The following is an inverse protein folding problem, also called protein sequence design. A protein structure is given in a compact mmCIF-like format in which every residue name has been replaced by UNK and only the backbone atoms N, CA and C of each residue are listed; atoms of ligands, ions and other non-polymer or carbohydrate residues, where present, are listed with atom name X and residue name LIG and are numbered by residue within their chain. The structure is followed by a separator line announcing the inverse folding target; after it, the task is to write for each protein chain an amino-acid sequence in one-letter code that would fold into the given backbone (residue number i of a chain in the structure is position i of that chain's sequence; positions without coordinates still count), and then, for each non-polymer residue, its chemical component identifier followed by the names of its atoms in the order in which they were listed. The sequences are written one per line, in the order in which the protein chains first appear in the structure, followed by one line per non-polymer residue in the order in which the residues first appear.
data_IF_465460209417
#
_entry.id   IF_465460209417
#
_cell.length_a   1.000
_cell.length_b   1.000
_cell.length_c   1.000
_cell.angle_alpha   90.00
_cell.angle_beta   90.00
_cell.angle_gamma   90.00
#
_symmetry.space_group_name_H-M   'P 1'
#
loop_
_entity.id
_entity.type
_entity.pdbx_description
1 polymer ?
#
# COMPACT_ATOMS: atom_id res chain seq x y z
N UNK A 1 -38.70 16.81 -36.70
CA UNK A 1 -38.66 16.88 -37.78
C UNK A 1 -38.01 17.70 -38.41
N UNK A 2 -36.70 17.83 -38.47
CA UNK A 2 -35.72 18.23 -39.94
C UNK A 2 -36.08 19.77 -40.26
N UNK A 3 -35.01 20.30 -40.43
CA UNK A 3 -34.16 20.10 -41.74
C UNK A 3 -32.63 20.86 -42.06
N UNK A 4 -31.39 20.53 -42.15
CA UNK A 4 -30.99 19.81 -43.22
C UNK A 4 -30.10 21.46 -44.18
N UNK A 5 -29.34 21.53 -44.18
CA UNK A 5 -28.24 21.09 -44.97
C UNK A 5 -28.36 22.14 -46.16
N UNK A 6 -26.92 23.22 -46.66
CA UNK A 6 -26.40 23.03 -47.88
C UNK A 6 -25.44 24.20 -48.16
N UNK A 7 -24.45 23.07 -48.44
CA UNK A 7 -23.68 22.73 -49.36
C UNK A 7 -23.23 24.02 -50.46
N UNK A 8 -21.77 24.06 -50.58
CA UNK A 8 -20.78 24.46 -51.44
C UNK A 8 -21.13 25.31 -52.83
N UNK A 9 -19.79 25.81 -52.71
CA UNK A 9 -18.93 26.18 -54.19
C UNK A 9 -17.70 27.20 -54.32
N UNK A 10 -16.48 26.40 -54.38
CA UNK A 10 -15.98 26.85 -55.65
C UNK A 10 -15.62 27.72 -56.70
N UNK A 11 -13.83 27.42 -56.42
CA UNK A 11 -13.21 27.94 -57.75
C UNK A 11 -12.07 27.96 -57.51
N UNK A 12 -10.95 27.35 -57.40
CA UNK A 12 -9.75 27.39 -59.19
C UNK A 12 -8.31 28.29 -59.43
N UNK A 13 -7.56 27.36 -58.66
CA UNK A 13 -6.00 27.46 -59.86
C UNK A 13 -5.19 26.55 -59.53
N UNK A 14 -4.75 26.18 -60.44
CA UNK A 14 -3.85 24.92 -59.83
C UNK A 14 -2.53 25.34 -60.50
N UNK A 15 -1.12 24.59 -59.99
CA UNK A 15 -0.04 24.95 -60.17
C UNK A 15 0.58 26.00 -59.45
N UNK A 16 1.64 25.29 -58.48
CA UNK A 16 3.11 24.71 -58.04
C UNK A 16 2.87 23.90 -56.91
N UNK A 17 2.92 22.69 -56.77
CA UNK A 17 3.54 21.88 -56.25
C UNK A 17 4.80 22.90 -54.90
N UNK A 18 4.84 22.36 -53.51
CA UNK A 18 5.38 20.85 -53.27
C UNK A 18 4.66 20.47 -51.58
N UNK A 19 4.31 19.41 -51.31
CA UNK A 19 3.60 18.84 -50.73
C UNK A 19 4.84 18.98 -49.25
N UNK A 20 3.87 19.32 -47.90
CA UNK A 20 3.80 18.98 -46.70
C UNK A 20 2.28 19.03 -46.36
N UNK A 21 0.87 18.41 -46.60
CA UNK A 21 0.79 16.91 -46.17
C UNK A 21 0.44 17.42 -44.39
N UNK A 22 -0.85 17.25 -43.87
CA UNK A 22 -0.70 16.82 -43.05
C UNK A 22 -0.82 17.06 -41.61
N UNK A 23 -1.00 17.44 -40.16
CA UNK A 23 -2.70 17.12 -39.91
C UNK A 23 -2.87 18.46 -38.74
N UNK A 24 -3.84 18.71 -38.56
CA UNK A 24 -4.39 19.48 -36.85
C UNK A 24 -4.67 18.09 -36.13
N UNK A 25 -4.33 17.63 -35.00
CA UNK A 25 -4.71 17.09 -33.96
C UNK A 25 -5.53 17.64 -32.99
N UNK A 26 -6.51 16.87 -33.40
CA UNK A 26 -7.49 16.87 -32.49
C UNK A 26 -7.34 16.12 -31.20
N UNK A 27 -7.64 16.76 -29.68
CA UNK A 27 -7.29 16.27 -28.50
C UNK A 27 -8.28 15.62 -28.61
N UNK A 28 -8.14 13.65 -28.71
CA UNK A 28 -9.14 12.84 -28.57
C UNK A 28 -8.64 12.39 -26.70
N UNK A 29 -9.82 12.47 -26.11
CA UNK A 29 -9.76 11.81 -24.67
C UNK A 29 -10.42 10.40 -24.77
N UNK A 30 -9.12 9.54 -24.54
CA UNK A 30 -8.96 8.49 -24.32
C UNK A 30 -9.07 7.77 -22.63
N UNK A 31 -10.17 7.55 -22.65
CA UNK A 31 -10.39 6.96 -21.03
C UNK A 31 -9.84 5.80 -20.94
N UNK A 32 -8.83 5.86 -20.43
CA UNK A 32 -7.62 4.21 -20.04
C UNK A 32 -8.56 3.46 -18.57
N UNK A 33 -9.51 2.07 -19.49
CA UNK A 33 -10.00 1.31 -18.54
C UNK A 33 -8.50 0.60 -17.95
N UNK A 34 -8.24 0.58 -16.97
CA UNK A 34 -7.17 -0.09 -15.84
C UNK A 34 -7.30 -1.82 -16.61
N UNK A 35 -6.66 -2.48 -17.74
CA UNK A 35 -6.85 -3.63 -17.60
C UNK A 35 -5.98 -4.06 -16.88
N UNK A 36 -6.39 -4.92 -16.07
CA UNK A 36 -5.99 -5.90 -15.01
C UNK A 36 -4.91 -6.85 -15.15
N UNK A 37 -3.51 -6.93 -15.12
CA UNK A 37 -2.63 -7.72 -15.82
C UNK A 37 -3.25 -9.10 -14.94
N UNK A 38 -4.09 -9.78 -16.37
CA UNK A 38 -3.48 -11.64 -16.00
C UNK A 38 -1.87 -12.07 -15.78
N UNK A 39 -1.97 -12.08 -14.01
CA UNK A 39 -0.56 -12.60 -13.78
C UNK A 39 -0.25 -14.33 -14.60
N UNK A 40 0.74 -14.10 -15.60
CA UNK A 40 1.39 -15.74 -16.55
C UNK A 40 2.52 -15.80 -14.90
N UNK A 41 1.97 -16.74 -14.17
CA UNK A 41 2.66 -17.64 -13.57
C UNK A 41 3.84 -18.41 -14.51
N UNK A 42 5.07 -17.39 -14.61
CA UNK A 42 6.22 -17.45 -15.51
C UNK A 42 7.76 -17.08 -14.64
N UNK A 43 7.42 -17.15 -13.40
CA UNK A 43 8.76 -17.01 -12.68
C UNK A 43 8.46 -17.54 -11.50
N UNK A 44 9.48 -18.86 -10.61
CA UNK A 44 9.02 -19.12 -9.56
C UNK A 44 9.72 -17.47 -8.33
N UNK A 45 8.22 -16.70 -8.56
CA UNK A 45 8.13 -15.92 -7.79
C UNK A 45 8.68 -17.15 -6.38
N UNK A 46 9.52 -16.28 -5.20
CA UNK A 46 10.25 -16.93 -3.63
C UNK A 46 8.65 -15.96 -3.18
N UNK A 47 7.95 -16.98 -2.48
CA UNK A 47 6.79 -16.65 -1.19
C UNK A 47 7.86 -15.29 -0.80
N UNK A 48 7.07 -14.14 -0.86
CA UNK A 48 8.28 -13.08 0.64
C UNK A 48 8.06 -13.54 1.71
N UNK A 49 9.54 -13.20 2.26
CA UNK A 49 9.77 -13.85 3.55
C UNK A 49 9.24 -13.37 4.35
N UNK A 50 9.10 -14.01 5.46
CA UNK A 50 8.08 -13.37 6.49
C UNK A 50 8.24 -11.87 7.28
N UNK A 51 9.77 -11.64 7.07
CA UNK A 51 10.51 -10.49 7.59
C UNK A 51 9.71 -9.34 6.37
N UNK A 52 9.42 -9.61 5.64
CA UNK A 52 8.98 -8.62 4.19
C UNK A 52 8.06 -8.75 3.91
N UNK A 53 7.31 -9.79 4.72
CA UNK A 53 5.30 -9.60 4.14
C UNK A 53 5.16 -8.88 5.93
N UNK A 54 5.92 -8.76 6.62
CA UNK A 54 5.39 -7.88 8.14
C UNK A 54 6.00 -6.58 7.83
N UNK A 55 7.19 -6.30 6.88
CA UNK A 55 7.12 -4.51 6.89
C UNK A 55 6.14 -4.20 5.91
N UNK A 56 5.91 -5.23 4.89
CA UNK A 56 5.04 -4.59 4.04
C UNK A 56 3.78 -4.27 5.17
N UNK A 57 3.45 -5.16 5.88
CA UNK A 57 2.14 -5.23 6.75
C UNK A 57 2.06 -4.24 7.81
N UNK A 58 3.12 -3.38 8.27
CA UNK A 58 3.28 -2.29 9.35
C UNK A 58 3.12 -1.41 8.27
N UNK A 59 3.40 -1.07 6.73
CA UNK A 59 3.64 0.11 6.37
C UNK A 59 1.70 0.29 5.86
N UNK A 60 1.27 -0.80 5.06
CA UNK A 60 -0.47 -1.21 4.79
C UNK A 60 -1.00 -0.32 6.23
N UNK A 61 -0.15 -0.34 7.72
CA UNK A 61 -1.33 -0.25 8.59
C UNK A 61 -0.44 1.32 9.28
N UNK A 62 -0.09 1.41 8.27
CA UNK A 62 0.28 3.18 8.75
C UNK A 62 1.13 3.25 10.01
N UNK A 63 1.99 2.39 10.33
CA UNK A 63 3.24 2.24 11.62
C UNK A 63 4.15 2.64 10.42
N UNK A 64 5.07 3.80 10.55
CA UNK A 64 6.24 4.07 10.48
C UNK A 64 7.61 3.36 10.48
N UNK A 65 7.72 2.48 9.54
CA UNK A 65 8.89 1.30 9.59
C UNK A 65 10.37 2.68 10.22
N UNK A 66 10.20 3.78 9.77
CA UNK A 66 11.36 4.50 9.16
C UNK A 66 13.05 4.40 9.67
N UNK A 67 12.96 4.39 11.00
CA UNK A 67 14.46 4.47 11.80
C UNK A 67 15.32 3.74 12.15
N UNK A 68 14.88 2.11 12.45
CA UNK A 68 15.08 0.81 13.00
C UNK A 68 13.94 -0.19 12.51
N UNK A 69 14.27 -0.71 10.84
CA UNK A 69 13.54 -1.94 10.31
C UNK A 69 13.84 -3.03 11.10
N UNK A 70 15.25 -3.20 11.05
CA UNK A 70 15.77 -4.47 12.24
C UNK A 70 15.38 -4.57 13.45
N UNK A 71 15.41 -3.70 14.44
CA UNK A 71 14.80 -4.05 15.64
C UNK A 71 13.04 -4.13 15.54
N UNK A 72 12.41 -3.43 14.80
CA UNK A 72 11.31 -3.97 14.72
C UNK A 72 10.70 -5.02 14.31
N UNK A 73 11.50 -5.96 13.28
CA UNK A 73 11.15 -7.32 13.13
C UNK A 73 12.14 -8.38 14.17
N UNK A 74 12.91 -8.38 14.61
CA UNK A 74 13.28 -8.57 16.17
C UNK A 74 12.56 -8.71 16.92
N UNK A 75 11.76 -7.19 17.32
CA UNK A 75 10.85 -7.17 18.02
C UNK A 75 9.63 -7.92 18.71
N UNK A 76 9.07 -7.93 17.14
CA UNK A 76 7.97 -8.80 16.19
C UNK A 76 8.23 -10.24 17.00
N UNK A 77 9.33 -10.80 16.28
CA UNK A 77 9.53 -12.06 16.81
C UNK A 77 9.91 -12.50 18.44
N UNK A 78 10.14 -11.21 19.31
CA UNK A 78 10.08 -11.83 20.32
C UNK A 78 8.34 -11.57 21.06
N UNK A 79 7.72 -10.91 20.65
CA UNK A 79 6.57 -11.41 20.87
C UNK A 79 5.74 -12.62 20.70
N UNK A 80 6.35 -13.24 19.80
CA UNK A 80 5.74 -14.45 19.42
C UNK A 80 6.37 -15.24 20.71
N UNK A 81 7.58 -15.38 21.15
CA UNK A 81 8.20 -15.95 22.06
C UNK A 81 7.56 -15.71 23.33
N UNK A 82 7.10 -14.70 23.60
CA UNK A 82 6.67 -14.49 25.03
C UNK A 82 5.40 -15.07 24.75
N UNK A 83 4.25 -15.23 23.69
CA UNK A 83 3.18 -15.70 23.68
C UNK A 83 2.60 -17.18 24.11
N UNK A 84 4.41 -17.93 22.73
CA UNK A 84 4.51 -19.47 23.55
C UNK A 84 4.83 -19.75 24.62
N UNK A 85 4.89 -18.55 25.35
CA UNK A 85 6.01 -19.00 27.07
C UNK A 85 4.44 -18.70 27.57
N UNK A 86 3.03 -18.30 27.20
CA UNK A 86 2.03 -18.25 28.04
C UNK A 86 1.86 -16.20 28.50
N UNK A 87 2.42 -15.54 28.04
CA UNK A 87 2.29 -14.13 28.14
C UNK A 87 0.97 -14.08 27.10
N UNK A 88 -0.24 -12.81 27.77
CA UNK A 88 -1.16 -12.35 26.89
C UNK A 88 -0.81 -12.12 25.63
N UNK A 89 -1.61 -11.53 24.63
CA UNK A 89 -1.90 -10.34 24.27
C UNK A 89 -1.72 -9.41 24.23
N UNK A 90 -2.77 -9.00 25.20
CA UNK A 90 -2.84 -7.79 26.17
C UNK A 90 -1.81 -7.45 26.45
N UNK A 91 -0.54 -8.31 27.09
CA UNK A 91 0.59 -8.14 28.08
C UNK A 91 1.40 -7.43 26.93
N UNK A 92 1.46 -8.14 26.00
CA UNK A 92 2.78 -7.30 24.99
C UNK A 92 1.84 -6.28 24.30
N UNK A 93 0.77 -6.15 24.32
CA UNK A 93 0.25 -4.52 23.77
C UNK A 93 0.84 -3.27 24.91
N UNK A 94 0.12 -3.62 26.24
CA UNK A 94 1.00 -2.92 27.06
C UNK A 94 2.15 -2.77 27.63
N UNK A 95 2.95 -3.85 27.04
CA UNK A 95 4.58 -3.66 26.99
C UNK A 95 5.20 -3.04 26.12
N UNK A 96 4.51 -3.02 24.61
CA UNK A 96 4.92 -1.68 23.42
C UNK A 96 4.74 -0.23 23.59
N UNK A 97 3.23 -0.44 24.89
CA UNK A 97 2.96 0.63 25.07
C UNK A 97 4.27 1.52 26.25
N UNK A 98 4.12 0.47 26.69
CA UNK A 98 5.43 0.78 27.62
C UNK A 98 6.39 1.26 27.30
N UNK A 99 7.08 0.82 26.28
CA UNK A 99 8.72 0.59 25.62
C UNK A 99 7.94 1.67 24.85
N UNK A 100 7.39 2.47 24.17
CA UNK A 100 6.81 4.06 23.85
C UNK A 100 7.27 5.09 24.80
N UNK A 101 6.42 4.44 25.57
CA UNK A 101 6.34 6.22 26.88
C UNK A 101 7.83 5.85 27.34
N UNK A 102 8.80 5.10 27.47
CA UNK A 102 10.15 4.66 28.13
C UNK A 102 11.04 5.75 27.00
N UNK A 103 10.88 5.50 25.56
CA UNK A 103 11.65 6.01 24.50
C UNK A 103 11.24 7.51 24.77
N UNK A 104 10.09 7.67 24.91
CA UNK A 104 9.27 9.57 24.78
C UNK A 104 8.45 9.77 25.32
N UNK A 105 8.62 10.02 26.79
CA UNK A 105 7.38 9.96 27.78
C UNK A 105 6.47 10.97 27.59
N UNK A 106 6.68 12.34 26.66
CA UNK A 106 5.41 13.03 26.02
C UNK A 106 4.97 12.65 25.29
N UNK A 107 4.61 11.29 24.81
CA UNK A 107 3.60 10.54 23.73
C UNK A 107 2.59 10.06 24.60
N UNK A 108 2.53 10.72 26.28
CA UNK A 108 1.46 10.03 27.00
C UNK A 108 0.17 11.22 27.13
N UNK A 109 0.69 12.65 25.94
CA UNK A 109 -0.62 12.94 25.71
C UNK A 109 -1.53 12.79 24.38
N UNK A 110 -0.88 11.81 23.71
CA UNK A 110 -1.70 11.08 22.56
C UNK A 110 -1.91 9.47 22.93
N UNK A 111 -2.20 9.45 24.13
CA UNK A 111 -2.18 8.15 24.66
C UNK A 111 -2.87 6.94 23.80
N UNK A 112 -4.17 7.31 23.30
CA UNK A 112 -4.72 6.34 22.46
C UNK A 112 -4.00 6.43 20.98
N UNK A 113 -3.91 7.04 20.82
CA UNK A 113 -2.81 6.87 19.40
C UNK A 113 -1.39 5.87 19.38
N UNK A 114 -0.83 5.76 20.89
CA UNK A 114 0.17 4.91 21.29
C UNK A 114 -0.76 3.89 20.96
N UNK A 115 -1.55 3.15 22.02
CA UNK A 115 -2.17 2.23 22.24
C UNK A 115 -2.87 1.91 20.88
N UNK A 116 -3.65 2.50 20.14
CA UNK A 116 -3.78 1.61 18.89
C UNK A 116 -2.52 1.42 18.17
N UNK A 117 -1.44 2.07 17.83
CA UNK A 117 -0.38 1.58 17.81
C UNK A 117 -0.18 0.37 17.94
N UNK A 118 0.35 -0.02 19.40
CA UNK A 118 0.84 -1.12 19.82
C UNK A 118 0.12 -2.25 19.51
N UNK A 119 -1.34 -2.14 19.44
CA UNK A 119 -2.55 -2.94 18.96
C UNK A 119 -2.01 -3.51 17.60
N UNK A 120 -1.89 -2.26 16.74
CA UNK A 120 -2.03 -2.95 15.19
C UNK A 120 -0.38 -3.99 15.00
N UNK A 121 0.69 -3.24 16.10
CA UNK A 121 1.75 -3.78 16.04
C UNK A 121 1.90 -5.45 15.75
N UNK A 122 1.56 -5.24 17.40
CA UNK A 122 1.31 -7.01 18.20
C UNK A 122 0.37 -7.68 17.27
N UNK A 123 -0.65 -7.18 16.44
CA UNK A 123 -1.53 -8.34 15.87
C UNK A 123 -0.92 -8.41 14.55
N UNK A 124 0.21 -7.14 13.94
CA UNK A 124 0.85 -8.11 12.59
C UNK A 124 2.04 -8.96 12.61
N UNK A 125 2.09 -8.75 14.24
CA UNK A 125 3.68 -9.65 14.31
C UNK A 125 2.78 -11.14 14.47
N UNK A 126 1.33 -11.21 15.26
CA UNK A 126 0.70 -12.29 15.32
C UNK A 126 0.56 -12.88 14.02
N UNK A 127 0.05 -12.25 13.33
CA UNK A 127 -0.27 -12.48 11.86
C UNK A 127 0.97 -13.55 11.37
N UNK A 128 1.75 -12.55 11.00
CA UNK A 128 3.46 -13.49 10.28
C UNK A 128 4.10 -14.02 10.71
N UNK A 129 4.22 -14.10 12.25
CA UNK A 129 5.14 -14.91 13.13
C UNK A 129 4.44 -16.32 14.00
N UNK A 130 3.73 -15.58 14.92
CA UNK A 130 2.73 -16.80 15.54
C UNK A 130 1.31 -17.09 14.88
N UNK A 131 1.30 -17.69 13.74
CA UNK A 131 -0.65 -17.48 13.74
C UNK A 131 -1.35 -18.64 14.37
N UNK A 132 -0.39 -19.33 15.11
CA UNK A 132 -1.23 -20.46 16.36
C UNK A 132 -2.25 -19.63 17.29
N UNK A 133 -1.59 -18.04 17.57
CA UNK A 133 -1.99 -17.28 18.16
C UNK A 133 -3.60 -16.13 17.59
N UNK A 134 -3.31 -16.62 16.54
CA UNK A 134 -4.12 -15.34 15.92
C UNK A 134 -6.01 -15.32 16.64
N UNK A 135 -6.22 -17.01 17.24
CA UNK A 135 -7.92 -16.85 18.30
C UNK A 135 -7.65 -15.86 18.72
N UNK A 136 -6.29 -15.20 19.64
CA UNK A 136 -6.73 -14.65 20.75
C UNK A 136 -6.39 -12.89 20.35
N UNK A 137 -5.93 -12.60 19.22
CA UNK A 137 -6.48 -10.95 18.94
C UNK A 137 -8.13 -10.49 18.86
N UNK A 138 -7.73 -9.34 19.76
CA UNK A 138 -8.93 -8.33 20.08
C UNK A 138 -9.40 -7.84 18.45
#
# INVERSE_FOLDING_TARGET
MRSAELVTQRNENSAVRVRIARLAEALVNTSVLLAAPVICAGGAGADPSQDAQFVALLAQQQIPATDNVPGLVYRAREICGELDHGSSVQDAVDEEVNRAYSENPSLRIVSDRVSRTAVKFVTASVDVYCPSHQGELP
#
